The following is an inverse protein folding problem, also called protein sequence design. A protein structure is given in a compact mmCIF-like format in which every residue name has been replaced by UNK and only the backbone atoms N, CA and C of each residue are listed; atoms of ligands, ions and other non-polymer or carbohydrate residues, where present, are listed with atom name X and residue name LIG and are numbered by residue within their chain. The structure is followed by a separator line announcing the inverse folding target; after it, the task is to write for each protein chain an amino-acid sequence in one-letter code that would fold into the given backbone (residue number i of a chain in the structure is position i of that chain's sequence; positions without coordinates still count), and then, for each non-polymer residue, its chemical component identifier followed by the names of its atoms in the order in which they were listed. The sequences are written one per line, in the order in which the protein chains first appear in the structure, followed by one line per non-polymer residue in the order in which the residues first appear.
data_IF_176330351018
#
_entry.id   IF_176330351018
#
_cell.length_a   1.000
_cell.length_b   1.000
_cell.length_c   1.000
_cell.angle_alpha   90.00
_cell.angle_beta   90.00
_cell.angle_gamma   90.00
#
_symmetry.space_group_name_H-M   'P 1'
#
loop_
_entity.id
_entity.type
_entity.pdbx_description
1 polymer ?
#
# COMPACT_ATOMS: atom_id res chain seq x y z
N UNK A 1 -10.97 -20.86 -8.35
CA UNK A 1 -11.24 -19.33 -7.60
C UNK A 1 -11.24 -17.82 -8.18
N UNK A 2 -11.81 -17.05 -7.86
CA UNK A 2 -11.39 -15.54 -8.94
C UNK A 2 -10.57 -14.64 -8.25
N UNK A 3 -9.74 -15.62 -7.51
CA UNK A 3 -7.96 -14.73 -6.93
C UNK A 3 -7.07 -15.28 -7.42
N UNK A 4 -7.37 -16.10 -8.85
CA UNK A 4 -6.19 -16.73 -9.52
C UNK A 4 -5.27 -17.73 -9.22
N UNK A 5 -5.56 -18.51 -7.45
CA UNK A 5 -4.95 -19.25 -6.69
C UNK A 5 -6.01 -20.64 -7.27
N UNK A 6 -5.19 -21.39 -8.22
CA UNK A 6 -5.72 -22.43 -8.42
C UNK A 6 -4.64 -24.11 -8.82
N UNK A 7 -4.67 -24.83 -8.83
CA UNK A 7 -5.90 -25.61 -8.12
C UNK A 7 -5.88 -25.34 -7.00
N UNK A 8 -7.10 -26.30 -5.87
CA UNK A 8 -6.52 -26.25 -4.41
C UNK A 8 -6.84 -28.04 -4.34
N UNK A 9 -5.47 -28.28 -3.56
CA UNK A 9 -5.18 -29.87 -3.46
C UNK A 9 -4.59 -29.80 -2.20
N UNK A 10 -4.83 -30.70 -1.81
CA UNK A 10 -4.80 -31.77 -0.36
C UNK A 10 -3.12 -31.77 -0.68
N UNK A 11 -2.83 -32.16 0.66
CA UNK A 11 -1.35 -31.81 1.10
C UNK A 11 -0.70 -33.46 0.77
N UNK A 12 0.32 -33.26 0.46
CA UNK A 12 0.97 -34.32 -0.24
C UNK A 12 2.86 -34.26 0.20
N UNK A 13 3.44 -34.79 0.49
CA UNK A 13 4.91 -34.51 0.90
C UNK A 13 6.01 -35.41 -0.08
N UNK A 14 6.51 -34.34 -0.69
CA UNK A 14 7.14 -33.64 -0.45
C UNK A 14 6.09 -32.53 -1.54
N UNK A 15 5.78 -31.41 -1.23
CA UNK A 15 4.56 -30.60 -1.94
C UNK A 15 5.46 -30.12 -3.05
N UNK A 16 5.19 -30.65 -4.55
CA UNK A 16 5.59 -30.01 -5.60
C UNK A 16 4.51 -29.50 -5.94
N UNK A 17 4.39 -28.03 -6.32
CA UNK A 17 3.41 -27.22 -6.37
C UNK A 17 3.77 -25.50 -6.87
N UNK A 18 4.45 -25.40 -7.80
CA UNK A 18 4.84 -23.83 -8.80
C UNK A 18 3.48 -23.09 -7.69
N UNK A 19 2.30 -23.01 -8.03
CA UNK A 19 1.55 -21.91 -7.42
C UNK A 19 0.31 -22.71 -7.50
N UNK A 20 -0.44 -22.97 -6.32
CA UNK A 20 -1.45 -23.45 -5.41
C UNK A 20 -1.90 -22.98 -4.19
N UNK A 21 -3.11 -23.81 -3.93
CA UNK A 21 -3.75 -23.31 -2.46
C UNK A 21 -3.75 -24.99 -2.06
N UNK A 22 -2.72 -25.20 -0.88
CA UNK A 22 -2.31 -26.73 -0.44
C UNK A 22 -3.50 -26.55 1.25
N UNK A 23 -4.25 -27.70 1.12
CA UNK A 23 -5.26 -27.97 2.19
C UNK A 23 -4.56 -29.08 3.41
N UNK A 24 -5.15 -28.16 4.67
CA UNK A 24 -4.47 -29.29 5.55
C UNK A 24 -3.26 -29.38 6.00
N UNK A 25 -2.44 -28.06 5.89
CA UNK A 25 -0.99 -28.47 5.24
C UNK A 25 0.00 -28.30 6.98
N UNK A 26 0.53 -29.23 7.27
CA UNK A 26 0.64 -29.12 8.70
C UNK A 26 2.07 -28.25 9.06
N UNK A 27 1.56 -27.62 10.14
CA UNK A 27 2.66 -27.17 11.01
C UNK A 27 2.91 -27.93 12.15
N UNK A 28 4.01 -27.30 13.05
CA UNK A 28 4.28 -28.07 14.30
C UNK A 28 3.28 -27.42 15.58
N UNK A 29 2.49 -26.34 14.75
CA UNK A 29 1.56 -26.22 15.91
C UNK A 29 -0.26 -26.73 15.58
N UNK A 30 -0.06 -27.55 14.78
CA UNK A 30 -1.56 -28.03 13.94
C UNK A 30 -1.56 -27.76 12.37
N UNK A 31 -2.68 -28.39 11.56
CA UNK A 31 -2.77 -27.99 10.17
C UNK A 31 -3.21 -26.80 10.32
N UNK A 32 -2.98 -26.62 9.29
CA UNK A 32 -2.74 -24.98 8.55
C UNK A 32 -3.97 -25.20 7.69
N UNK A 33 -5.18 -24.73 7.53
CA UNK A 33 -6.94 -24.88 6.85
C UNK A 33 -6.16 -24.64 5.01
N UNK A 34 -5.61 -23.94 5.10
CA UNK A 34 -4.61 -22.98 3.18
C UNK A 34 -3.14 -23.20 3.62
N UNK A 35 -1.95 -23.89 2.74
CA UNK A 35 -1.14 -22.87 2.54
C UNK A 35 -0.41 -22.54 0.68
N UNK A 36 -0.81 -21.18 1.10
CA UNK A 36 -0.82 -20.66 -0.73
C UNK A 36 0.82 -20.71 -1.33
N UNK A 37 0.97 -21.46 -2.51
CA UNK A 37 2.05 -21.63 -2.57
C UNK A 37 2.48 -20.44 -4.08
N UNK A 38 3.58 -19.73 -3.84
CA UNK A 38 3.74 -18.85 -5.28
C UNK A 38 5.40 -19.16 -5.51
N UNK A 39 5.90 -19.73 -7.18
CA UNK A 39 7.00 -20.06 -7.14
C UNK A 39 7.97 -20.88 -6.53
N UNK A 40 6.72 -21.64 -6.32
CA UNK A 40 7.00 -22.80 -5.26
C UNK A 40 7.67 -23.09 -3.72
N UNK A 41 7.00 -21.29 -3.37
CA UNK A 41 7.40 -21.15 -2.01
C UNK A 41 6.17 -21.26 -1.30
N UNK A 42 5.97 -21.27 0.12
CA UNK A 42 5.11 -21.07 0.84
C UNK A 42 4.80 -19.88 1.26
N UNK A 43 4.18 -18.72 0.66
CA UNK A 43 4.06 -17.29 0.90
C UNK A 43 2.92 -17.06 2.00
N UNK A 44 1.85 -17.67 1.62
CA UNK A 44 0.88 -17.11 2.83
C UNK A 44 0.06 -18.45 3.89
N UNK A 45 -0.61 -18.30 4.85
CA UNK A 45 -1.28 -18.83 5.14
C UNK A 45 -2.99 -18.42 5.29
N UNK A 46 -3.88 -19.45 5.08
CA UNK A 46 -5.55 -18.94 5.37
C UNK A 46 -6.07 -20.23 5.97
N UNK A 47 -6.46 -19.20 7.15
CA UNK A 47 -7.25 -19.90 8.27
C UNK A 47 -8.90 -19.50 7.96
N UNK A 48 -9.62 -20.28 7.44
CA UNK A 48 -11.25 -20.56 7.31
C UNK A 48 -11.66 -21.14 8.63
N UNK A 49 -12.90 -20.18 9.10
CA UNK A 49 -14.10 -20.97 9.72
C UNK A 49 -15.13 -20.31 9.61
N UNK A 50 -16.52 -21.34 10.48
CA UNK A 50 -17.38 -20.52 10.37
C UNK A 50 -18.04 -19.50 10.62
N UNK A 51 -19.39 -18.89 10.19
CA UNK A 51 -19.83 -17.78 10.44
C UNK A 51 -19.46 -17.50 11.99
N UNK A 52 -20.23 -18.50 13.07
CA UNK A 52 -20.16 -18.15 14.32
C UNK A 52 -18.54 -17.53 14.91
N UNK A 53 -17.60 -18.10 14.56
CA UNK A 53 -16.51 -17.37 15.18
C UNK A 53 -16.00 -16.30 14.49
N UNK A 54 -15.64 -14.73 15.49
CA UNK A 54 -14.96 -14.33 14.90
C UNK A 54 -13.80 -13.91 14.25
N UNK A 55 -13.59 -13.25 12.64
CA UNK A 55 -12.64 -13.31 12.14
C UNK A 55 -11.10 -12.77 12.85
N UNK A 56 -11.02 -12.23 13.94
CA UNK A 56 -9.75 -11.69 14.69
C UNK A 56 -9.14 -12.84 15.82
N UNK A 57 -10.55 -13.81 16.08
CA UNK A 57 -9.77 -15.27 17.28
C UNK A 57 -8.97 -15.97 16.03
N UNK A 58 -9.22 -16.01 14.51
CA UNK A 58 -8.99 -17.32 13.24
C UNK A 58 -7.43 -16.35 13.40
N UNK A 59 -7.25 -15.27 13.14
CA UNK A 59 -6.12 -14.12 12.96
C UNK A 59 -5.16 -14.90 13.29
N UNK A 60 -5.29 -14.96 14.76
CA UNK A 60 -4.69 -15.35 15.94
C UNK A 60 -4.03 -17.06 15.70
N UNK A 61 -5.02 -17.43 15.47
CA UNK A 61 -4.56 -19.56 14.87
C UNK A 61 -3.72 -19.52 13.85
N UNK A 62 -4.18 -18.77 12.71
CA UNK A 62 -2.94 -18.28 11.62
C UNK A 62 -1.75 -17.98 11.69
N UNK A 63 -1.62 -16.77 13.11
CA UNK A 63 -0.53 -16.41 13.59
C UNK A 63 0.36 -17.78 14.26
N UNK A 64 0.05 -18.43 15.04
CA UNK A 64 0.70 -19.69 15.65
C UNK A 64 1.03 -20.45 14.46
N UNK A 65 0.30 -20.63 13.37
CA UNK A 65 0.72 -21.73 11.99
C UNK A 65 1.54 -21.30 11.49
N UNK A 66 1.58 -19.72 11.48
CA UNK A 66 2.80 -18.99 10.41
C UNK A 66 4.32 -19.16 11.90
N UNK A 67 4.27 -19.47 13.19
CA UNK A 67 5.49 -19.65 13.76
C UNK A 67 5.52 -20.89 13.66
N UNK A 68 4.77 -21.87 13.43
CA UNK A 68 4.92 -23.53 13.22
C UNK A 68 5.46 -24.08 11.52
N UNK A 69 5.32 -23.19 10.66
CA UNK A 69 5.46 -24.10 9.63
C UNK A 69 6.90 -24.01 9.22
N UNK A 70 7.62 -25.45 8.62
CA UNK A 70 8.65 -25.52 8.53
C UNK A 70 9.04 -25.82 6.81
N UNK A 71 10.57 -25.74 7.02
CA UNK A 71 10.55 -25.98 5.28
C UNK A 71 10.72 -24.70 4.29
N UNK A 72 10.63 -23.06 4.96
CA UNK A 72 10.43 -22.24 4.53
C UNK A 72 11.57 -21.24 4.50
N UNK A 73 12.05 -20.44 2.98
CA UNK A 73 13.06 -19.32 2.88
C UNK A 73 12.76 -18.04 3.96
N UNK A 74 11.57 -17.89 4.42
CA UNK A 74 11.21 -16.64 5.50
C UNK A 74 11.56 -16.92 6.76
N UNK A 75 11.68 -15.93 7.52
CA UNK A 75 12.18 -15.56 8.89
C UNK A 75 11.98 -13.69 9.15
N UNK A 76 10.71 -14.07 9.77
CA UNK A 76 10.15 -12.23 9.99
C UNK A 76 9.77 -12.17 11.55
N UNK A 77 10.51 -11.62 12.29
CA UNK A 77 10.34 -11.64 14.13
C UNK A 77 9.31 -13.05 14.33
N UNK A 78 9.90 -14.08 14.28
CA UNK A 78 9.65 -15.40 14.33
C UNK A 78 8.57 -16.02 14.18
N UNK A 79 8.03 -15.45 12.61
CA UNK A 79 6.97 -15.97 11.76
C UNK A 79 8.13 -16.29 10.71
N UNK A 80 7.78 -17.81 9.93
CA UNK A 80 8.15 -18.51 8.74
C UNK A 80 7.53 -18.39 7.48
N UNK A 81 6.36 -17.43 7.37
CA UNK A 81 5.84 -16.71 5.82
C UNK A 81 5.88 -15.09 6.56
N UNK A 82 5.49 -14.89 5.13
CA UNK A 82 5.27 -13.25 5.27
C UNK A 82 3.48 -12.67 5.51
N UNK A 83 2.75 -13.68 5.02
CA UNK A 83 1.57 -13.22 4.72
C UNK A 83 0.49 -14.20 5.25
N UNK A 84 -0.55 -13.46 6.46
CA UNK A 84 -1.39 -14.35 6.76
C UNK A 84 -3.09 -13.98 6.24
N UNK A 85 -3.83 -14.96 6.16
CA UNK A 85 -5.13 -14.59 5.89
C UNK A 85 -5.99 -15.24 7.11
N UNK A 86 -7.14 -14.60 7.16
CA UNK A 86 -8.10 -15.33 7.97
C UNK A 86 -9.89 -14.72 7.41
N UNK A 87 -10.78 -15.75 7.22
CA UNK A 87 -12.08 -15.63 7.07
C UNK A 87 -12.90 -16.88 6.99
N UNK A 88 -14.05 -16.09 7.07
CA UNK A 88 -15.15 -16.75 7.42
C UNK A 88 -16.40 -16.63 6.83
N UNK A 89 -16.10 -16.68 5.15
CA UNK A 89 -16.71 -16.78 4.14
C UNK A 89 -17.18 -15.13 3.36
N UNK A 90 -17.52 -14.59 4.58
CA UNK A 90 -17.98 -13.29 4.65
C UNK A 90 -16.73 -12.13 4.62
N UNK A 91 -16.01 -12.00 5.11
CA UNK A 91 -14.90 -11.18 5.59
C UNK A 91 -13.85 -11.99 5.36
N UNK A 92 -13.19 -10.79 4.69
CA UNK A 92 -11.52 -11.39 4.56
C UNK A 92 -10.92 -10.16 5.40
N UNK A 93 -9.98 -10.86 6.35
CA UNK A 93 -9.00 -10.44 6.85
C UNK A 93 -7.39 -10.48 6.27
N UNK A 94 -6.41 -9.58 6.31
CA UNK A 94 -5.03 -10.18 5.78
C UNK A 94 -4.12 -8.98 6.83
N UNK A 95 -2.90 -9.61 6.97
CA UNK A 95 -1.57 -8.86 7.69
C UNK A 95 -0.74 -9.54 7.27
N UNK A 96 0.45 -8.31 7.22
CA UNK A 96 1.51 -8.88 6.29
C UNK A 96 2.18 -8.70 7.58
N UNK A 97 3.18 -10.03 7.84
CA UNK A 97 4.07 -10.18 9.11
C UNK A 97 5.41 -9.88 8.49
N UNK A 98 5.75 -9.27 7.58
CA UNK A 98 6.85 -8.88 7.61
C UNK A 98 7.62 -7.33 8.38
N UNK A 99 6.27 -6.70 8.66
CA UNK A 99 6.69 -5.82 9.50
C UNK A 99 6.10 -5.84 11.21
N UNK A 100 6.99 -6.10 12.15
CA UNK A 100 6.57 -5.94 13.53
C UNK A 100 5.62 -5.28 14.04
N UNK A 101 5.25 -3.97 13.48
CA UNK A 101 3.82 -3.30 13.93
C UNK A 101 2.77 -3.44 13.08
N UNK A 102 2.99 -4.57 11.70
CA UNK A 102 1.43 -4.61 11.11
C UNK A 102 0.02 -4.86 11.68
N UNK A 103 -0.60 -4.53 11.14
CA UNK A 103 -2.03 -4.58 11.79
C UNK A 103 -2.53 -5.40 10.57
N UNK A 104 -3.76 -6.39 10.84
CA UNK A 104 -4.71 -6.82 10.14
C UNK A 104 -5.50 -5.72 9.25
N UNK A 105 -5.95 -6.07 8.40
CA UNK A 105 -6.91 -5.34 7.47
C UNK A 105 -7.95 -5.95 6.96
N UNK A 106 -9.29 -5.56 6.72
CA UNK A 106 -10.05 -6.03 5.92
C UNK A 106 -10.19 -5.81 4.50
N UNK A 107 -9.98 -6.69 3.56
CA UNK A 107 -9.66 -6.74 1.76
C UNK A 107 -11.77 -7.48 1.68
N UNK A 108 -12.15 -6.97 0.20
CA UNK A 108 -12.95 -7.32 -0.38
C UNK A 108 -12.48 -8.16 -1.18
N UNK A 109 -11.63 -8.67 -1.40
CA UNK A 109 -10.60 -10.21 -2.36
C UNK A 109 -9.59 -10.16 -1.65
N UNK A 110 -9.18 -11.84 -1.82
CA UNK A 110 -8.11 -12.33 -1.46
C UNK A 110 -6.99 -11.60 -2.97
N UNK A 111 -5.44 -11.28 -2.79
CA UNK A 111 -4.54 -10.93 -3.59
C UNK A 111 -4.50 -12.12 -4.42
N UNK A 112 -3.94 -12.11 -5.87
CA UNK A 112 -3.53 -12.65 -6.86
C UNK A 112 -1.99 -12.92 -6.12
N UNK A 113 -1.68 -14.36 -7.10
CA UNK A 113 -0.53 -14.17 -6.60
C UNK A 113 0.73 -13.41 -7.24
N UNK A 114 0.16 -12.66 -8.51
CA UNK A 114 1.12 -11.71 -8.61
C UNK A 114 1.79 -10.77 -8.08
N UNK A 115 0.47 -10.37 -7.19
CA UNK A 115 0.76 -9.52 -6.10
C UNK A 115 1.00 -9.72 -4.92
N UNK A 116 1.07 -10.35 -4.30
CA UNK A 116 1.96 -11.05 -3.03
C UNK A 116 3.31 -11.71 -3.52
N UNK A 117 3.63 -11.80 -5.03
CA UNK A 117 4.88 -11.66 -5.72
C UNK A 117 5.33 -10.48 -5.36
N UNK A 118 4.66 -9.41 -5.79
CA UNK A 118 5.38 -7.85 -6.09
C UNK A 118 5.21 -7.31 -4.58
N UNK A 119 4.43 -7.95 -3.27
CA UNK A 119 4.46 -7.13 -2.08
C UNK A 119 6.34 -8.12 -1.49
N UNK A 120 6.37 -9.20 -1.97
CA UNK A 120 7.43 -9.66 -1.64
C UNK A 120 8.75 -9.18 -1.86
N UNK A 121 9.04 -8.65 -3.36
CA UNK A 121 9.21 -7.90 -4.07
C UNK A 121 9.95 -6.61 -3.07
N UNK A 122 9.11 -6.63 -2.17
CA UNK A 122 9.53 -4.73 -1.31
C UNK A 122 10.18 -5.27 -0.28
N UNK A 123 11.42 -4.78 0.00
CA UNK A 123 12.37 -4.79 1.14
C UNK A 123 11.84 -3.89 1.64
N UNK A 124 10.95 -3.80 2.62
CA UNK A 124 10.42 -3.38 3.15
C UNK A 124 11.48 -2.41 4.37
N UNK A 125 12.09 -3.36 5.12
CA UNK A 125 13.36 -2.62 5.85
C UNK A 125 14.18 -1.64 5.06
N UNK A 126 14.89 -2.10 4.33
CA UNK A 126 15.24 -0.38 3.28
C UNK A 126 14.40 0.21 3.05
N UNK A 127 13.13 0.22 2.37
CA UNK A 127 12.27 1.49 2.32
C UNK A 127 12.44 2.30 3.68
N UNK A 128 11.67 1.72 4.65
CA UNK A 128 11.48 2.12 6.22
C UNK A 128 12.98 2.56 6.49
N UNK A 129 14.11 2.29 6.65
CA UNK A 129 15.75 2.47 7.34
C UNK A 129 15.35 4.24 6.23
N UNK A 130 15.57 4.09 4.81
CA UNK A 130 15.72 5.31 3.66
C UNK A 130 15.04 6.46 4.07
N UNK A 131 13.35 5.91 4.40
CA UNK A 131 12.72 6.66 4.52
C UNK A 131 13.15 8.19 6.08
N UNK A 132 13.63 6.91 7.08
CA UNK A 132 13.77 7.31 8.61
C UNK A 132 15.52 8.18 8.03
N UNK A 133 16.48 7.54 7.12
CA UNK A 133 17.62 8.51 7.02
C UNK A 133 17.54 9.61 6.21
N UNK A 134 16.57 9.91 5.16
CA UNK A 134 16.44 11.20 4.52
C UNK A 134 16.06 12.17 5.27
N UNK A 135 16.97 13.46 4.72
CA UNK A 135 15.97 14.49 6.03
C UNK A 135 14.90 14.99 5.31
N UNK A 136 14.81 16.25 5.84
CA UNK A 136 13.35 16.84 5.51
C UNK A 136 13.51 18.32 5.60
N UNK A 137 14.49 18.37 4.42
CA UNK A 137 15.34 20.03 4.32
C UNK A 137 14.93 20.47 3.02
N UNK A 138 13.80 20.12 2.25
CA UNK A 138 13.11 20.73 1.01
C UNK A 138 13.33 22.33 1.26
N UNK A 139 13.74 23.62 0.78
CA UNK A 139 13.94 24.55 0.57
C UNK A 139 12.45 25.45 0.56
N UNK A 140 11.44 24.97 0.14
CA UNK A 140 10.49 25.97 0.31
C UNK A 140 9.91 25.37 1.54
N UNK A 141 9.88 24.54 2.21
CA UNK A 141 9.17 23.79 3.67
C UNK A 141 9.27 24.98 4.62
N UNK A 142 8.22 25.60 4.97
CA UNK A 142 8.00 26.05 6.66
C UNK A 142 8.76 24.68 8.23
N UNK A 143 9.27 25.63 9.10
CA UNK A 143 9.31 24.95 10.38
C UNK A 143 8.02 23.65 10.70
N UNK A 144 7.29 24.27 10.41
CA UNK A 144 6.10 23.59 10.86
C UNK A 144 5.49 22.49 10.04
N UNK A 145 5.56 23.11 8.62
CA UNK A 145 5.75 21.78 7.26
C UNK A 145 6.06 20.97 7.68
N UNK A 146 7.83 21.14 8.14
CA UNK A 146 8.53 19.55 8.34
C UNK A 146 8.04 19.22 9.46
N UNK A 147 7.42 19.88 10.55
CA UNK A 147 7.32 19.10 11.88
C UNK A 147 6.04 17.50 11.25
N UNK A 148 5.15 18.77 10.56
CA UNK A 148 4.05 18.10 10.22
C UNK A 148 4.56 16.23 9.37
N UNK A 149 5.38 16.60 8.38
CA UNK A 149 6.22 15.30 7.66
C UNK A 149 6.52 14.48 8.59
N UNK A 150 7.33 14.90 9.21
CA UNK A 150 8.39 13.98 10.29
C UNK A 150 7.23 13.02 11.00
N UNK A 151 6.17 13.99 11.71
CA UNK A 151 5.16 13.35 12.25
C UNK A 151 4.31 12.57 12.11
N UNK A 152 4.36 12.89 10.38
CA UNK A 152 3.25 11.56 9.82
C UNK A 152 4.21 10.20 9.28
N UNK A 153 5.31 10.69 9.27
CA UNK A 153 6.73 9.50 8.81
C UNK A 153 6.78 8.41 9.80
N UNK A 154 6.81 9.42 10.98
CA UNK A 154 6.63 8.72 12.01
C UNK A 154 5.39 7.57 12.41
N UNK A 155 4.76 8.40 12.35
CA UNK A 155 3.30 7.36 12.63
C UNK A 155 3.19 6.15 11.25
N UNK A 156 3.65 6.24 10.37
CA UNK A 156 3.79 5.18 9.03
C UNK A 156 5.04 4.46 9.75
N UNK A 157 6.00 4.71 10.16
CA UNK A 157 7.28 3.89 10.81
C UNK A 157 6.46 3.29 11.83
N UNK A 158 5.87 3.82 12.70
CA UNK A 158 5.00 3.12 13.46
C UNK A 158 3.50 2.40 13.32
N UNK A 159 3.04 1.98 12.25
CA UNK A 159 2.22 0.71 11.16
C UNK A 159 0.88 1.66 11.93
N UNK A 160 0.94 3.11 12.04
CA UNK A 160 -0.21 3.69 12.12
C UNK A 160 -0.69 3.91 10.56
N UNK A 161 -2.45 3.38 10.25
CA UNK A 161 -3.07 3.52 9.09
C UNK A 161 -3.71 4.74 8.60
N UNK A 162 -4.44 5.59 10.08
CA UNK A 162 -5.18 6.42 9.93
C UNK A 162 -4.28 7.77 10.58
N UNK A 163 -4.38 9.08 9.86
CA UNK A 163 -3.93 9.82 10.33
C UNK A 163 -4.40 11.18 10.04
N UNK A 164 -4.49 12.29 11.20
CA UNK A 164 -5.63 13.40 10.68
C UNK A 164 -4.57 14.58 10.94
N UNK A 165 -4.35 15.10 10.11
CA UNK A 165 -3.53 16.10 9.99
C UNK A 165 -4.29 17.46 10.07
N UNK A 166 -4.02 18.44 11.03
CA UNK A 166 -5.06 19.48 11.19
C UNK A 166 -4.23 20.86 10.72
N UNK A 167 -4.13 21.35 9.37
CA UNK A 167 -3.38 22.99 9.06
C UNK A 167 -4.79 24.01 8.77
N UNK A 168 -4.45 25.28 9.05
CA UNK A 168 -5.09 26.01 8.87
C UNK A 168 -5.34 26.80 7.05
N UNK A 169 -6.18 27.30 6.41
CA UNK A 169 -5.85 27.47 5.11
C UNK A 169 -4.85 28.47 5.11
N UNK A 170 -4.13 28.11 3.85
CA UNK A 170 -3.24 29.74 3.67
C UNK A 170 -1.88 28.93 3.95
N UNK A 171 -1.71 28.30 5.11
CA UNK A 171 -0.15 27.02 5.82
C UNK A 171 0.45 26.21 4.46
N UNK A 172 -0.28 26.11 3.09
CA UNK A 172 0.89 25.46 2.28
C UNK A 172 0.49 23.64 2.44
N UNK A 173 -0.95 23.44 3.06
CA UNK A 173 -1.09 22.08 3.19
C UNK A 173 -1.04 21.28 1.77
N UNK A 174 -1.04 21.94 0.62
CA UNK A 174 -0.71 21.16 -0.77
C UNK A 174 0.30 20.68 -0.98
N UNK A 175 1.50 22.30 -0.58
CA UNK A 175 3.53 21.85 -0.66
C UNK A 175 3.47 20.78 0.30
N UNK A 176 3.35 21.14 1.49
CA UNK A 176 3.36 19.90 2.57
C UNK A 176 3.12 18.22 2.15
N UNK A 177 1.85 18.52 1.38
CA UNK A 177 1.33 16.81 0.58
C UNK A 177 2.31 16.33 -0.19
N UNK A 178 3.07 17.04 -1.20
CA UNK A 178 3.33 16.72 -2.30
C UNK A 178 4.22 16.62 -2.17
N UNK A 179 5.23 17.16 -1.03
CA UNK A 179 6.44 16.64 -0.31
C UNK A 179 6.87 15.21 0.00
N UNK A 180 5.76 15.41 1.05
CA UNK A 180 5.46 13.95 2.07
C UNK A 180 5.28 12.83 0.66
N UNK A 181 4.64 12.93 -0.22
CA UNK A 181 4.06 11.65 -1.35
C UNK A 181 5.28 11.85 -1.83
N UNK A 182 6.53 12.84 -2.79
CA UNK A 182 7.64 12.66 -2.87
C UNK A 182 8.66 11.83 -1.96
N UNK A 183 8.91 11.67 -0.81
CA UNK A 183 9.41 10.81 0.28
C UNK A 183 9.00 9.68 0.34
N UNK A 184 7.93 9.72 0.17
CA UNK A 184 7.31 8.48 0.23
C UNK A 184 7.51 7.20 -0.63
N UNK A 185 7.42 8.44 -2.31
CA UNK A 185 7.67 7.53 -3.17
C UNK A 185 9.07 7.14 -3.41
N UNK A 186 9.83 7.73 -3.08
CA UNK A 186 11.81 7.74 -3.25
C UNK A 186 12.23 7.64 -2.47
N UNK A 187 11.76 6.75 -1.46
CA UNK A 187 12.19 5.65 -0.14
C UNK A 187 11.58 4.47 -0.90
N UNK A 188 10.93 4.05 -1.82
CA UNK A 188 10.21 2.98 -1.71
C UNK A 188 8.99 2.45 -0.93
N UNK A 189 8.57 3.68 0.40
CA UNK A 189 7.56 3.13 0.99
C UNK A 189 6.52 2.53 0.30
N UNK A 190 5.88 4.10 -0.37
CA UNK A 190 4.87 3.62 -1.29
C UNK A 190 5.06 3.94 -3.18
N UNK A 191 4.41 3.25 -3.96
CA UNK A 191 4.87 3.17 -5.41
C UNK A 191 3.32 3.45 -5.68
N UNK A 192 2.25 3.74 -5.36
CA UNK A 192 0.88 4.20 -5.95
C UNK A 192 0.53 4.83 -4.74
N UNK A 193 -0.03 6.34 -4.64
CA UNK A 193 -0.57 7.14 -3.85
C UNK A 193 -1.91 7.77 -4.67
N UNK A 194 -3.26 7.93 -3.82
CA UNK A 194 -4.47 8.52 -4.18
C UNK A 194 -4.36 9.76 -3.72
N UNK A 195 -4.66 10.74 -4.55
CA UNK A 195 -4.99 12.51 -3.63
C UNK A 195 -6.13 12.60 -4.10
N UNK A 196 -7.18 12.42 -2.81
CA UNK A 196 -8.59 12.88 -3.07
C UNK A 196 -8.75 14.39 -2.74
N UNK A 197 -9.58 15.11 -3.43
CA UNK A 197 -10.38 16.05 -3.18
C UNK A 197 -11.69 16.21 -3.15
N UNK A 198 -12.43 17.54 -2.44
CA UNK A 198 -14.08 17.41 -3.20
C UNK A 198 -14.48 18.25 -4.33
N UNK A 199 -13.27 18.73 -4.89
CA UNK A 199 -13.87 20.09 -5.68
C UNK A 199 -12.50 19.43 -7.02
N UNK A 200 -13.21 19.82 -8.34
CA UNK A 200 -12.21 19.65 -9.45
C UNK A 200 -11.59 21.07 -9.59
N UNK A 201 -11.50 21.89 -9.38
CA UNK A 201 -10.21 23.10 -9.20
C UNK A 201 -9.51 23.05 -8.15
N UNK A 202 -9.98 21.89 -7.12
CA UNK A 202 -8.90 21.51 -6.11
C UNK A 202 -7.87 20.55 -6.87
N UNK A 203 -8.63 19.65 -7.39
CA UNK A 203 -7.94 18.90 -8.41
C UNK A 203 -6.87 19.54 -9.12
N UNK A 204 -7.32 20.32 -9.85
CA UNK A 204 -7.00 21.42 -11.03
C UNK A 204 -5.52 21.52 -10.66
N UNK A 205 -5.82 22.48 -9.47
CA UNK A 205 -5.00 23.38 -8.76
C UNK A 205 -3.71 22.44 -7.99
N UNK A 206 -4.21 21.08 -7.58
CA UNK A 206 -3.09 20.27 -7.53
C UNK A 206 -2.20 19.61 -8.26
N UNK A 207 -2.74 19.34 -9.26
CA UNK A 207 -2.06 18.59 -10.74
C UNK A 207 -1.03 19.53 -11.10
N UNK A 208 -1.64 21.26 -10.86
CA UNK A 208 -0.56 22.54 -11.43
C UNK A 208 0.10 22.74 -9.97
N UNK A 209 0.06 22.12 -9.02
CA UNK A 209 1.34 22.38 -7.93
C UNK A 209 1.99 21.28 -8.14
N UNK A 210 1.38 19.64 -8.17
CA UNK A 210 2.76 18.46 -9.10
C UNK A 210 3.72 18.86 -10.01
N UNK A 211 3.38 19.21 -10.92
CA UNK A 211 3.80 19.66 -12.34
C UNK A 211 4.73 20.85 -11.80
N UNK A 212 4.61 21.64 -10.98
CA UNK A 212 5.38 22.89 -11.17
C UNK A 212 6.10 22.38 -9.93
N UNK A 213 6.15 21.28 -8.41
CA UNK A 213 6.85 21.10 -7.43
C UNK A 213 8.35 20.79 -7.97
N UNK A 214 9.76 21.43 -7.64
CA UNK A 214 10.94 20.79 -7.93
C UNK A 214 11.14 20.17 -6.67
N UNK A 215 10.94 18.16 -7.20
CA UNK A 215 11.72 18.00 -6.57
C UNK A 215 12.79 17.51 -5.66
N UNK A 216 13.63 17.70 -6.90
CA UNK A 216 14.95 17.81 -6.80
C UNK A 216 15.50 18.87 -7.67
N UNK A 217 16.81 18.76 -7.04
CA UNK A 217 17.27 20.09 -8.21
C UNK A 217 17.54 20.41 -9.19
N UNK A 218 16.77 21.52 -10.42
CA UNK A 218 16.36 21.29 -11.60
C UNK A 218 15.48 20.10 -12.31
N UNK A 219 14.67 19.06 -10.98
CA UNK A 219 14.20 18.19 -11.91
C UNK A 219 12.72 18.55 -10.94
N UNK A 220 11.74 18.63 -11.53
CA UNK A 220 10.16 18.72 -11.21
C UNK A 220 9.54 17.35 -10.93
N UNK A 221 8.92 17.24 -10.48
CA UNK A 221 8.26 15.92 -9.76
C UNK A 221 7.36 15.16 -10.69
N UNK A 222 6.71 16.00 -11.87
CA UNK A 222 6.11 15.45 -13.28
C UNK A 222 7.24 14.74 -13.78
N UNK A 223 8.14 14.88 -13.91
CA UNK A 223 9.68 14.26 -14.66
C UNK A 223 10.23 12.79 -13.90
N UNK A 224 9.62 12.88 -12.97
CA UNK A 224 10.10 11.48 -12.16
C UNK A 224 9.09 10.50 -11.76
N UNK A 225 7.94 11.17 -11.69
CA UNK A 225 6.72 9.81 -11.08
C UNK A 225 5.76 10.50 -12.15
N UNK A 226 4.76 9.18 -12.68
CA UNK A 226 3.33 9.86 -13.46
C UNK A 226 2.68 10.19 -12.60
N UNK A 227 1.74 11.86 -13.04
CA UNK A 227 0.95 11.99 -12.41
C UNK A 227 -0.56 11.70 -13.07
N UNK A 228 -1.39 10.73 -13.12
CA UNK A 228 -2.67 10.47 -12.99
C UNK A 228 -4.20 11.28 -12.69
N UNK A 229 -4.81 12.06 -13.58
CA UNK A 229 -5.42 12.59 -13.43
C UNK A 229 -6.64 12.65 -14.60
N UNK A 230 -7.85 12.84 -14.10
CA UNK A 230 -9.00 13.74 -15.14
C UNK A 230 -8.71 14.58 -16.17
N UNK A 231 -9.11 14.11 -17.35
CA UNK A 231 -9.08 15.26 -17.85
C UNK A 231 -9.90 16.34 -17.17
N UNK A 232 -9.76 17.51 -17.16
CA UNK A 232 -10.31 18.67 -16.79
C UNK A 232 -11.07 19.22 -18.50
N UNK A 233 -12.54 19.66 -18.63
CA UNK A 233 -13.27 20.33 -19.35
C UNK A 233 -12.94 22.04 -18.88
N UNK A 234 -12.44 22.87 -19.61
CA UNK A 234 -12.70 24.00 -19.09
C UNK A 234 -14.24 24.95 -18.37
N UNK A 235 -15.03 24.17 -18.56
CA UNK A 235 -16.20 24.58 -18.39
C UNK A 235 -16.32 24.07 -16.72
N UNK A 236 -15.56 23.09 -16.36
CA UNK A 236 -15.97 22.31 -15.16
C UNK A 236 -14.85 23.40 -14.06
N UNK A 237 -14.22 24.15 -14.60
CA UNK A 237 -13.21 24.88 -13.65
C UNK A 237 -13.74 26.55 -13.81
N UNK A 238 -14.66 26.90 -14.53
CA UNK A 238 -15.27 28.28 -14.84
C UNK A 238 -15.94 28.70 -13.25
N UNK A 239 -16.63 28.22 -12.39
CA UNK A 239 -17.29 28.73 -11.34
C UNK A 239 -16.37 28.82 -10.15
N UNK A 240 -15.02 28.30 -9.84
CA UNK A 240 -14.38 28.24 -9.45
C UNK A 240 -12.70 29.53 -9.59
N UNK A 241 -12.09 30.53 -9.02
CA UNK A 241 -11.46 31.21 -9.62
C UNK A 241 -10.24 30.81 -9.84
N UNK A 242 -10.06 29.67 -10.81
CA UNK A 242 -8.78 28.90 -11.59
C UNK A 242 -8.77 29.67 -12.71
N UNK A 243 -7.41 30.22 -13.08
CA UNK A 243 -7.28 30.08 -14.39
C UNK A 243 -6.93 28.19 -15.54
N UNK A 244 -7.60 27.92 -15.97
CA UNK A 244 -7.33 26.85 -16.67
C UNK A 244 -6.38 26.89 -17.39
N UNK A 245 -5.75 28.38 -18.02
CA UNK A 245 -4.79 28.02 -18.84
C UNK A 245 -3.37 28.04 -18.42
N UNK A 246 -3.15 27.60 -16.82
CA UNK A 246 -2.56 27.28 -15.88
C UNK A 246 -1.69 25.75 -15.81
N UNK A 247 -3.49 25.07 -16.00
CA UNK A 247 -2.97 23.58 -16.17
C UNK A 247 -2.06 22.94 -17.42
N UNK A 248 -1.22 21.92 -17.17
CA UNK A 248 -0.35 21.80 -18.32
C UNK A 248 -1.41 21.35 -19.63
N UNK A 249 -1.18 21.35 -20.46
CA UNK A 249 -2.11 20.90 -21.65
C UNK A 249 -2.43 19.04 -21.98
N UNK A 250 -1.76 18.46 -21.48
CA UNK A 250 -2.02 17.20 -21.46
C UNK A 250 -3.12 16.75 -20.63
N UNK A 251 -3.54 17.37 -19.17
CA UNK A 251 -4.56 17.85 -18.67
C UNK A 251 -6.16 18.23 -19.22
N UNK A 252 -5.83 19.30 -20.07
CA UNK A 252 -7.33 19.51 -20.57
C UNK A 252 -7.89 18.15 -21.86
N UNK A 253 -9.03 18.81 -21.40
CA UNK A 253 -9.99 17.69 -22.78
C UNK A 253 -9.75 18.78 -24.33
N UNK A 254 -9.39 18.26 -24.88
CA UNK A 254 -9.48 18.42 -26.54
C UNK A 254 -10.54 18.53 -27.08
N UNK A 255 -11.26 20.20 -26.97
CA UNK A 255 -12.57 20.40 -27.77
C UNK A 255 -12.51 19.70 -28.68
N UNK A 256 -11.69 19.67 -29.76
CA UNK A 256 -12.09 18.60 -30.93
C UNK A 256 -11.77 17.09 -31.38
N UNK A 257 -12.17 16.37 -30.17
CA UNK A 257 -12.19 14.87 -29.77
C UNK A 257 -13.32 14.67 -29.32
N UNK A 258 -14.52 15.08 -29.36
CA UNK A 258 -16.13 14.77 -29.01
C UNK A 258 -16.49 14.34 -30.30
#
# INVERSE_FOLDING_TARGET
CASGWAPVIPFQNPVQVNCAAVEEYPTTNGPAAYVLFSSGRPIAIVEAKTLAVGPQNVLQQAQRYAQGIQKTPFSYNGFHIPFIYSTNGEVIWFQDLRRPNSRSRRLTAFHTPAALEEMLTREVSSAESHLRDMPVDHPWLRPYQRDAIIAIEQAILAGKRAMLVAMATGTGKTLTTIDLIYRLMKSGTARRILFLVDRRALAAQAVTAFANFEAEPGLKFDRIYEVYSQRFRPEDLEDEKFDPKVLPTSYLTNPDLS
#
